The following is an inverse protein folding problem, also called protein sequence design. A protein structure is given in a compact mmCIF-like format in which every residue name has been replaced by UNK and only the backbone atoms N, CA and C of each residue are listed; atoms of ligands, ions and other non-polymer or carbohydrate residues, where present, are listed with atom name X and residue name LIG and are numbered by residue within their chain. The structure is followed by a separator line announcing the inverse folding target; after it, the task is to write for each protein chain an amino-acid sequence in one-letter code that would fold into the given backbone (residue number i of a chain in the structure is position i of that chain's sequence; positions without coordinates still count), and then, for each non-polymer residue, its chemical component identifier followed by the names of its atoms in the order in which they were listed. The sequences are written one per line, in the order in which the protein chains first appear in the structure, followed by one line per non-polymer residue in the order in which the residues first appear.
data_IF_509126979088
#
_entry.id   IF_509126979088
#
_cell.length_a   1.000
_cell.length_b   1.000
_cell.length_c   1.000
_cell.angle_alpha   90.00
_cell.angle_beta   90.00
_cell.angle_gamma   90.00
#
_symmetry.space_group_name_H-M   'P 1'
#
loop_
_entity.id
_entity.type
_entity.pdbx_description
1 polymer ?
#
# COMPACT_ATOMS: atom_id res chain seq x y z
N UNK A 1 2.30 3.98 -12.89
CA UNK A 1 1.94 4.43 -11.73
C UNK A 1 1.78 3.42 -10.40
N UNK A 2 2.47 3.32 -9.60
CA UNK A 2 2.67 2.59 -8.47
C UNK A 2 1.78 2.98 -7.36
N UNK A 3 0.51 2.62 -7.41
CA UNK A 3 -0.21 2.72 -6.27
C UNK A 3 -0.47 2.03 -5.12
N UNK A 4 -0.38 2.37 -4.11
CA UNK A 4 -0.49 1.69 -2.61
C UNK A 4 -1.67 2.20 -1.89
N UNK A 5 -1.95 2.04 -0.58
CA UNK A 5 -2.24 2.42 0.60
C UNK A 5 -3.98 1.62 0.47
N UNK A 6 -4.84 2.53 0.78
CA UNK A 6 -6.25 2.06 1.14
C UNK A 6 -6.55 1.98 -0.18
N UNK A 7 -6.41 2.67 -1.32
CA UNK A 7 -6.71 2.24 -2.49
C UNK A 7 -6.34 0.93 -3.47
N UNK A 8 -5.55 0.59 -3.23
CA UNK A 8 -4.94 -0.54 -3.96
C UNK A 8 -6.05 -1.88 -2.78
N UNK A 9 -6.03 -1.66 -1.86
CA UNK A 9 -6.25 -2.72 -1.07
C UNK A 9 -8.45 -2.61 -1.44
N UNK A 10 -8.75 -1.81 -1.43
CA UNK A 10 -10.37 -1.37 -2.05
C UNK A 10 -10.41 -2.07 -3.42
N UNK A 11 -9.68 -1.77 -4.61
CA UNK A 11 -9.85 -1.60 -5.87
C UNK A 11 -9.61 -2.93 -6.30
N UNK A 12 -7.70 -3.34 -5.81
CA UNK A 12 -7.48 -4.67 -6.26
C UNK A 12 -7.40 -5.50 -5.44
N UNK A 13 -7.68 -5.63 -3.95
CA UNK A 13 -7.57 -6.94 -3.43
C UNK A 13 -9.11 -7.01 -2.74
N UNK A 14 -10.56 -6.18 -3.16
CA UNK A 14 -11.46 -6.19 -2.93
C UNK A 14 -12.06 -5.88 -1.55
N UNK A 15 -11.54 -5.11 -0.62
CA UNK A 15 -11.81 -4.90 0.06
C UNK A 15 -13.39 -3.67 0.60
N UNK A 16 -14.16 -4.04 0.72
CA UNK A 16 -15.55 -3.34 0.79
C UNK A 16 -15.51 -2.40 1.84
N UNK A 17 -14.96 -1.20 1.39
CA UNK A 17 -14.76 0.24 1.93
C UNK A 17 -14.77 1.69 0.71
N UNK A 18 -15.61 2.77 1.52
CA UNK A 18 -15.33 3.87 0.22
C UNK A 18 -13.79 4.14 0.48
N UNK A 19 -13.23 4.72 -0.41
CA UNK A 19 -11.83 5.69 -0.65
C UNK A 19 -11.98 6.65 -1.68
N UNK A 20 -11.31 7.47 -1.40
CA UNK A 20 -11.42 9.07 -2.47
C UNK A 20 -10.14 9.61 -2.71
N UNK A 21 -9.27 8.86 -2.34
CA UNK A 21 -7.74 9.08 -2.62
C UNK A 21 -7.20 7.92 -3.57
N UNK A 22 -6.52 8.36 -4.33
CA UNK A 22 -5.09 7.05 -5.01
C UNK A 22 -4.08 7.81 -4.75
N UNK A 23 -3.70 7.06 -3.53
CA UNK A 23 -2.37 7.14 -3.35
C UNK A 23 -1.43 6.90 -4.03
N UNK A 24 -0.13 7.41 -4.04
CA UNK A 24 0.69 7.05 -5.14
C UNK A 24 2.20 6.77 -4.71
N UNK A 25 3.55 6.02 -5.10
CA UNK A 25 4.55 6.26 -4.72
C UNK A 25 5.10 6.71 -6.17
N UNK A 26 5.87 7.88 -6.24
CA UNK A 26 6.83 8.24 -7.17
C UNK A 26 8.02 8.06 -7.20
N UNK A 27 8.08 7.20 -8.34
CA UNK A 27 9.69 6.67 -8.81
C UNK A 27 9.58 7.06 -10.17
N UNK A 28 8.90 8.88 -10.60
CA UNK A 28 9.83 9.16 -11.75
C UNK A 28 10.17 10.50 -11.86
N UNK A 29 11.20 10.80 -12.96
CA UNK A 29 12.10 12.40 -12.51
C UNK A 29 10.87 13.26 -12.14
N UNK A 30 11.40 14.45 -11.00
CA UNK A 30 10.51 14.93 -11.11
C UNK A 30 9.73 15.90 -11.88
N UNK A 31 10.27 16.12 -13.27
CA UNK A 31 9.66 16.45 -13.94
C UNK A 31 8.27 15.89 -14.82
N UNK A 32 8.05 14.94 -14.53
CA UNK A 32 6.87 13.87 -15.08
C UNK A 32 5.86 13.95 -14.13
N UNK A 33 6.25 13.73 -12.91
CA UNK A 33 5.30 13.87 -11.91
C UNK A 33 4.99 15.39 -11.67
N UNK A 34 5.71 16.40 -11.08
CA UNK A 34 4.83 17.68 -11.39
C UNK A 34 4.10 17.92 -12.27
N UNK A 35 4.30 17.79 -13.60
CA UNK A 35 2.75 17.43 -14.66
C UNK A 35 1.31 16.83 -13.68
N UNK A 36 1.93 15.52 -13.45
CA UNK A 36 0.95 14.61 -13.00
C UNK A 36 -0.16 15.46 -11.85
N UNK A 37 0.68 15.61 -11.08
CA UNK A 37 0.38 16.14 -9.32
C UNK A 37 -0.41 17.63 -10.04
N UNK A 38 -0.06 18.30 -10.49
CA UNK A 38 -0.84 19.50 -11.32
C UNK A 38 -2.17 19.18 -11.87
N UNK A 39 -2.16 18.23 -12.53
CA UNK A 39 -3.33 17.86 -12.95
C UNK A 39 -4.50 17.05 -12.00
N UNK A 40 -3.77 15.83 -11.19
CA UNK A 40 -4.40 15.71 -10.49
C UNK A 40 -4.47 16.12 -8.57
N UNK A 41 -3.97 16.74 -8.08
CA UNK A 41 -4.06 17.56 -6.09
C UNK A 41 -5.46 17.93 -6.53
N UNK A 42 -6.17 17.39 -4.82
CA UNK A 42 -7.26 17.92 -4.56
C UNK A 42 -7.28 19.82 -4.42
N UNK A 43 -8.32 19.72 -5.21
CA UNK A 43 -9.21 21.02 -6.14
C UNK A 43 -9.00 21.45 -7.18
N UNK A 44 -8.30 20.96 -8.39
CA UNK A 44 -7.96 20.82 -9.30
C UNK A 44 -9.34 20.40 -10.18
N UNK A 45 -9.21 20.74 -11.39
CA UNK A 45 -10.41 20.58 -12.15
C UNK A 45 -11.12 18.72 -12.38
N UNK A 46 -9.83 17.99 -11.87
CA UNK A 46 -10.05 16.71 -12.32
C UNK A 46 -10.77 16.24 -10.66
N UNK A 47 -10.38 16.73 -9.53
CA UNK A 47 -11.05 16.61 -8.31
C UNK A 47 -12.28 17.34 -7.89
N UNK A 48 -12.64 18.41 -8.89
CA UNK A 48 -13.82 18.95 -9.02
C UNK A 48 -14.83 18.40 -9.54
N UNK A 49 -14.62 18.09 -10.30
CA UNK A 49 -15.54 17.50 -11.36
C UNK A 49 -16.22 15.70 -11.36
N UNK A 50 -14.76 15.00 -10.79
CA UNK A 50 -14.91 13.92 -10.83
C UNK A 50 -14.88 13.20 -8.81
N UNK A 51 -14.14 13.79 -7.98
CA UNK A 51 -14.04 14.00 -6.70
C UNK A 51 -13.03 13.00 -6.64
N UNK A 52 -11.83 12.38 -7.48
CA UNK A 52 -10.89 11.96 -7.08
C UNK A 52 -9.62 12.71 -7.43
N UNK A 53 -8.91 12.70 -6.21
CA UNK A 53 -7.10 13.49 -6.42
C UNK A 53 -6.33 12.52 -6.08
N UNK A 54 -5.07 12.97 -6.83
CA UNK A 54 -4.04 11.97 -6.40
C UNK A 54 -3.41 12.35 -5.03
N UNK A 55 -3.02 11.59 -4.50
CA UNK A 55 -2.20 11.52 -2.74
C UNK A 55 -1.41 11.48 -3.17
N UNK A 56 -0.19 12.31 -2.89
CA UNK A 56 1.42 12.10 -2.91
C UNK A 56 1.90 11.51 -1.69
N UNK A 57 2.49 9.91 -1.71
CA UNK A 57 2.65 9.84 -0.33
C UNK A 57 4.26 9.82 -0.64
N UNK A 58 4.87 10.83 0.31
CA UNK A 58 5.71 11.31 0.14
C UNK A 58 7.27 10.72 1.08
N UNK A 59 6.63 9.94 1.93
CA UNK A 59 7.32 9.45 2.77
C UNK A 59 6.40 7.77 3.40
N UNK A 60 6.80 6.92 2.54
CA UNK A 60 6.59 5.73 2.84
C UNK A 60 7.51 4.90 3.28
N UNK A 61 7.87 4.23 4.27
CA UNK A 61 9.19 3.20 4.20
C UNK A 61 8.15 1.96 3.59
N UNK A 62 8.79 1.48 2.24
CA UNK A 62 8.61 0.76 1.31
C UNK A 62 9.77 -0.73 1.59
N UNK A 63 9.47 -2.02 1.44
CA UNK A 63 10.44 -2.75 1.35
C UNK A 63 11.18 -2.58 -0.12
N UNK A 64 12.48 -2.88 0.01
CA UNK A 64 13.41 -3.07 -1.09
C UNK A 64 12.76 -4.02 -2.45
N UNK A 65 13.05 -3.42 -3.47
CA UNK A 65 12.30 -3.85 -4.70
C UNK A 65 11.31 -4.62 -4.99
N UNK A 66 10.14 -3.84 -3.89
CA UNK A 66 8.78 -3.87 -4.60
C UNK A 66 8.59 -3.94 -5.91
N UNK A 67 9.42 -2.66 -6.92
CA UNK A 67 9.20 -2.72 -7.87
C UNK A 67 9.31 -3.72 -9.21
N UNK A 68 9.76 -4.87 -8.93
CA UNK A 68 9.93 -6.20 -8.95
C UNK A 68 8.33 -7.01 -8.81
N UNK A 69 7.99 -6.53 -8.10
CA UNK A 69 6.89 -7.35 -7.41
C UNK A 69 4.85 -6.75 -8.43
N UNK A 70 5.65 -5.44 -8.51
CA UNK A 70 4.29 -4.95 -9.51
C UNK A 70 2.94 -5.56 -10.02
N UNK A 71 1.88 -5.53 -9.82
CA UNK A 71 0.78 -6.41 -10.81
C UNK A 71 -0.06 -4.91 -11.41
N UNK A 72 -0.49 -5.31 -13.17
CA UNK A 72 -1.39 -4.15 -13.74
C UNK A 72 -2.87 -4.47 -12.68
N UNK A 73 -3.25 -3.07 -12.02
CA UNK A 73 -4.67 -3.51 -11.86
C UNK A 73 -5.95 -3.58 -12.74
N UNK A 74 -5.89 -2.79 -13.58
CA UNK A 74 -7.02 -2.64 -14.63
C UNK A 74 -6.13 -3.03 -16.13
N UNK A 75 -5.84 -4.27 -16.61
CA UNK A 75 -4.92 -4.72 -17.61
C UNK A 75 -6.21 -3.87 -19.06
N UNK A 76 -5.40 -3.33 -19.73
CA UNK A 76 -6.03 -2.58 -21.18
C UNK A 76 -7.20 -2.08 -20.88
N UNK A 77 -7.79 -1.37 -19.29
CA UNK A 77 -9.12 -0.82 -19.09
C UNK A 77 -8.69 0.91 -19.53
N UNK A 78 -6.87 1.16 -20.02
CA UNK A 78 -6.93 2.28 -20.20
C UNK A 78 -6.05 2.75 -21.29
N UNK A 79 -6.02 3.53 -21.94
CA UNK A 79 -5.27 3.34 -23.48
C UNK A 79 -3.62 4.28 -23.33
N UNK A 80 -3.71 5.21 -21.99
CA UNK A 80 -2.44 5.48 -21.96
C UNK A 80 -2.24 6.01 -20.26
N UNK A 81 -2.56 4.78 -19.33
CA UNK A 81 -2.39 5.17 -17.82
C UNK A 81 -2.30 3.47 -17.86
N UNK A 82 -1.42 3.26 -17.01
CA UNK A 82 -1.18 1.91 -16.39
C UNK A 82 -0.91 1.83 -14.54
N UNK A 83 -2.09 1.84 -14.31
CA UNK A 83 -2.41 1.21 -12.58
C UNK A 83 -1.61 0.13 -12.06
N UNK A 84 -0.46 0.22 -11.14
CA UNK A 84 -0.01 -0.69 -10.55
C UNK A 84 0.28 -0.96 -9.39
N UNK A 85 -0.67 -2.13 -8.85
CA UNK A 85 -0.82 -2.62 -7.09
C UNK A 85 0.57 -2.92 -6.67
N UNK A 86 0.98 -2.50 -5.71
CA UNK A 86 1.98 -2.80 -4.39
C UNK A 86 1.28 -4.41 -4.24
N UNK A 87 2.24 -5.24 -4.00
CA UNK A 87 2.36 -6.37 -3.42
C UNK A 87 1.88 -6.73 -2.15
N UNK A 88 0.75 -7.66 -1.47
CA UNK A 88 0.28 -7.50 -0.28
C UNK A 88 1.27 -7.41 0.55
N UNK A 89 2.11 -7.97 0.81
CA UNK A 89 3.14 -8.29 1.84
C UNK A 89 3.94 -6.97 1.78
N UNK A 90 4.38 -5.81 0.70
CA UNK A 90 4.97 -4.30 0.24
C UNK A 90 3.59 -3.87 1.21
N UNK A 91 3.04 -4.12 0.67
CA UNK A 91 1.44 -3.02 1.21
C UNK A 91 0.72 -3.00 2.78
N UNK A 92 1.12 -4.54 3.02
CA UNK A 92 1.30 -4.77 4.50
C UNK A 92 2.28 -3.93 5.51
N UNK A 93 3.39 -4.12 4.55
CA UNK A 93 4.56 -3.80 5.77
C UNK A 93 4.86 -2.00 5.36
N UNK A 94 4.42 -0.97 4.38
CA UNK A 94 4.44 -0.61 4.04
C UNK A 94 2.98 0.56 5.37
N UNK A 95 2.33 -0.08 6.12
CA UNK A 95 1.11 0.80 7.25
C UNK A 95 2.19 -0.15 8.54
N UNK A 96 3.11 -0.10 8.67
CA UNK A 96 4.01 -0.68 9.80
C UNK A 96 4.14 0.92 10.66
N UNK A 97 4.68 1.70 10.48
CA UNK A 97 4.68 2.81 11.23
C UNK A 97 3.66 3.84 11.48
N UNK A 98 2.97 3.70 10.84
CA UNK A 98 1.47 4.21 11.31
C UNK A 98 0.97 3.21 12.06
N UNK A 99 0.83 2.02 12.13
CA UNK A 99 -0.22 1.21 13.26
C UNK A 99 -1.20 1.50 13.63
N UNK A 100 -1.78 2.30 13.04
CA UNK A 100 -3.86 2.99 13.34
C UNK A 100 -4.29 1.67 12.89
N UNK A 101 -5.93 1.93 13.40
CA UNK A 101 -6.53 0.89 13.68
C UNK A 101 -7.31 0.52 12.35
N UNK A 102 -7.27 1.38 11.77
CA UNK A 102 -7.01 0.79 9.44
C UNK A 102 -6.43 0.67 8.79
N UNK A 103 -5.01 0.37 10.07
CA UNK A 103 -3.83 -0.32 9.43
C UNK A 103 -3.79 -1.79 9.66
N UNK A 104 -4.19 -1.91 10.99
CA UNK A 104 -4.64 -3.34 11.72
C UNK A 104 -5.79 -3.91 10.61
N UNK A 105 -6.81 -3.46 10.53
CA UNK A 105 -7.72 -4.14 9.77
C UNK A 105 -7.40 -4.64 8.45
N UNK A 106 -6.75 -3.76 7.64
CA UNK A 106 -6.31 -3.91 6.73
C UNK A 106 -5.59 -5.00 6.46
N UNK A 107 -4.41 -5.42 7.15
CA UNK A 107 -3.38 -6.04 7.23
C UNK A 107 -4.32 -7.09 7.40
N UNK A 108 -5.23 -7.27 8.60
CA UNK A 108 -5.45 -8.84 8.89
C UNK A 108 -6.73 -8.72 7.60
N UNK A 109 -7.33 -7.85 6.34
CA UNK A 109 -8.00 -8.34 5.76
C UNK A 109 -7.19 -8.89 4.61
N UNK A 110 -6.09 -8.62 4.48
CA UNK A 110 -5.11 -8.84 2.84
C UNK A 110 -4.96 -10.58 3.76
N UNK A 111 -4.27 -10.62 4.62
CA UNK A 111 -4.42 -12.01 5.79
C UNK A 111 -5.14 -13.24 5.39
N UNK A 112 -6.82 -12.80 5.43
CA UNK A 112 -7.99 -13.92 4.79
C UNK A 112 -7.73 -13.84 3.99
N UNK A 113 -7.87 -12.41 2.45
CA UNK A 113 -8.29 -12.78 1.31
C UNK A 113 -6.95 -13.22 0.25
N UNK A 114 -5.77 -12.71 0.63
CA UNK A 114 -4.94 -13.57 -0.44
C UNK A 114 -4.30 -14.56 0.41
N UNK A 115 -3.31 -15.41 -0.26
CA UNK A 115 -2.29 -17.08 -0.02
C UNK A 115 -1.22 -16.15 1.15
N UNK A 116 -1.05 -15.87 2.26
CA UNK A 116 -0.48 -14.49 2.98
C UNK A 116 0.28 -15.32 3.62
N UNK A 117 1.44 -16.02 3.48
CA UNK A 117 2.31 -16.48 4.43
C UNK A 117 3.46 -15.42 5.34
N UNK A 118 3.15 -15.70 6.62
CA UNK A 118 3.97 -15.29 7.76
C UNK A 118 5.12 -15.36 7.66
N UNK A 119 5.94 -16.05 7.15
CA UNK A 119 7.40 -16.70 7.06
C UNK A 119 7.67 -15.33 5.90
N UNK A 120 7.13 -15.19 4.66
CA UNK A 120 7.10 -14.07 3.79
C UNK A 120 7.40 -13.13 4.33
N UNK A 121 6.46 -12.65 4.95
CA UNK A 121 6.02 -11.01 5.85
C UNK A 121 7.38 -10.95 6.87
N UNK A 122 7.68 -11.79 7.41
CA UNK A 122 8.76 -11.49 8.52
C UNK A 122 9.91 -11.31 7.58
N UNK A 123 10.30 -12.47 6.64
CA UNK A 123 11.39 -12.40 6.19
C UNK A 123 11.69 -11.13 4.83
N UNK A 124 10.55 -10.45 4.73
CA UNK A 124 10.39 -9.23 4.18
C UNK A 124 11.13 -8.20 4.66
N UNK A 125 10.15 -7.99 5.90
CA UNK A 125 10.30 -7.11 7.24
C UNK A 125 11.90 -7.01 7.22
N UNK A 126 12.48 -8.43 7.98
CA UNK A 126 13.74 -8.30 7.92
C UNK A 126 14.79 -7.92 7.06
N UNK A 127 14.72 -8.61 5.99
CA UNK A 127 15.34 -8.68 4.95
C UNK A 127 15.58 -6.92 4.25
N UNK A 128 13.97 -6.53 3.89
CA UNK A 128 13.90 -5.34 2.94
C UNK A 128 13.75 -4.33 3.50
N UNK A 129 12.73 -3.93 4.45
CA UNK A 129 12.33 -3.01 5.08
C UNK A 129 13.19 -2.51 6.74
N UNK A 130 13.29 -3.33 7.17
CA UNK A 130 13.86 -3.18 8.92
C UNK A 130 14.96 -2.12 8.97
N UNK A 131 15.94 -2.80 8.17
CA UNK A 131 17.03 -1.31 8.46
C UNK A 131 16.83 0.33 8.28
N UNK A 132 15.92 0.52 7.55
CA UNK A 132 15.60 1.79 7.03
C UNK A 132 14.41 2.53 7.99
N UNK A 133 13.89 2.00 8.91
CA UNK A 133 12.70 2.39 9.73
C UNK A 133 14.04 3.36 11.17
N UNK A 134 12.82 4.59 11.37
CA UNK A 134 13.24 5.20 12.28
C UNK A 134 13.59 5.03 13.59
N UNK A 135 12.88 3.55 14.14
CA UNK A 135 12.70 3.19 15.38
C UNK A 135 12.40 1.80 15.80
N UNK A 136 13.63 0.96 14.73
CA UNK A 136 13.07 -0.88 14.34
C UNK A 136 12.49 -1.60 15.92
N UNK A 137 13.17 -1.51 17.54
CA UNK A 137 12.67 -2.17 17.92
C UNK A 137 11.21 -1.65 18.26
N UNK A 138 10.12 -1.10 18.42
CA UNK A 138 9.15 -0.82 18.03
C UNK A 138 7.86 -1.38 17.01
N UNK A 139 9.05 -1.41 15.95
CA UNK A 139 8.06 -2.26 14.72
C UNK A 139 8.54 -3.61 14.84
N UNK A 140 9.65 -4.02 15.52
CA UNK A 140 9.52 -5.32 15.78
C UNK A 140 8.90 -6.19 16.60
N UNK A 141 8.13 -4.90 17.62
CA UNK A 141 7.44 -5.56 18.45
C UNK A 141 6.01 -5.66 17.83
N UNK A 142 5.52 -4.33 16.55
CA UNK A 142 4.35 -4.07 16.52
C UNK A 142 4.19 -5.49 14.88
N UNK A 143 5.26 -6.11 14.55
CA UNK A 143 5.02 -6.86 13.44
C UNK A 143 4.97 -8.21 14.14
N UNK A 144 5.58 -8.47 15.34
CA UNK A 144 4.87 -9.80 15.89
C UNK A 144 3.63 -9.69 16.33
N UNK A 145 3.47 -8.64 16.91
CA UNK A 145 1.57 -8.26 17.45
C UNK A 145 0.50 -8.52 15.52
N UNK A 146 1.21 -7.98 15.04
CA UNK A 146 0.41 -8.51 13.88
C UNK A 146 0.51 -9.77 13.11
N UNK A 147 1.17 -10.44 13.82
CA UNK A 147 1.38 -12.27 13.58
C UNK A 147 0.79 -12.52 14.32
N UNK A 148 0.82 -12.36 15.39
CA UNK A 148 -0.10 -13.07 16.76
C UNK A 148 -1.46 -12.52 16.63
N UNK A 149 -1.84 -11.99 15.86
CA UNK A 149 -3.49 -11.40 15.67
C UNK A 149 -3.69 -12.07 14.46
N UNK A 150 -3.18 -12.46 13.36
CA UNK A 150 -3.30 -12.89 12.33
C UNK A 150 -3.91 -14.25 12.22
N UNK A 151 -2.56 -14.78 13.47
CA UNK A 151 -2.36 -16.30 14.02
C UNK A 151 -3.73 -16.66 14.77
N UNK A 152 -4.40 -15.92 15.68
CA UNK A 152 -5.48 -15.70 16.36
C UNK A 152 -6.87 -16.04 15.18
N UNK A 153 -6.78 -14.80 14.02
CA UNK A 153 -7.91 -14.71 13.29
C UNK A 153 -8.31 -16.31 12.48
N UNK A 154 -7.11 -16.68 12.20
CA UNK A 154 -7.00 -18.40 11.83
C UNK A 154 -7.46 -19.22 12.07
N UNK A 155 -7.06 -19.17 13.60
CA UNK A 155 -7.61 -20.37 14.71
C UNK A 155 -9.36 -20.10 14.74
N UNK A 156 -9.76 -19.24 15.24
CA UNK A 156 -11.57 -18.71 14.99
C UNK A 156 -12.10 -19.30 13.82
N UNK A 157 -11.54 -18.97 12.72
CA UNK A 157 -11.98 -19.58 11.10
C UNK A 157 -12.25 -20.69 10.74
#
# INVERSE_FOLDING_TARGET
MDCIGGFVITQFYGLDRATSDVDVIELAPPSAASTILTLGYRGSALSRVHRIYLDRVAVASIPEDYEDRLVEMFPGAYRHLRLMAVDPYDLALSKLERNGMKDRDDVRYLARTVPFDLGILQQRYDKELRWQLGVPAREDLTLKLWIEAILEDRAEG
#
